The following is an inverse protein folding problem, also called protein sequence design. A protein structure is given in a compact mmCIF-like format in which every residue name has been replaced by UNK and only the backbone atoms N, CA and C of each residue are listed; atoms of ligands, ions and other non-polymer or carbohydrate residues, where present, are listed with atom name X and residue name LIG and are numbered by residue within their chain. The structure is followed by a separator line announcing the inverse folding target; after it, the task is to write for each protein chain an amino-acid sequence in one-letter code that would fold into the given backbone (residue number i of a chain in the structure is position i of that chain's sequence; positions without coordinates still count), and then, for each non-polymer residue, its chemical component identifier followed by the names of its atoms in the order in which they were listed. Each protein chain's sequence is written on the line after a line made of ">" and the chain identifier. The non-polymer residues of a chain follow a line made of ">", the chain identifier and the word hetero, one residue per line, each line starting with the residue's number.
data_IF_869460682911
#
_entry.id   IF_869460682911
#
_cell.length_a   1.000
_cell.length_b   1.000
_cell.length_c   1.000
_cell.angle_alpha   90.00
_cell.angle_beta   90.00
_cell.angle_gamma   90.00
#
_symmetry.space_group_name_H-M   'P 1'
#
loop_
_entity.id
_entity.type
_entity.pdbx_description
1 polymer ?
#
# COMPACT_ATOMS: atom_id res chain seq x y z
N UNK A 1 18.04 -10.80 -2.93
CA UNK A 1 17.67 -10.04 -3.65
C UNK A 1 16.07 -10.56 -2.96
N UNK A 2 15.43 -9.57 -2.59
CA UNK A 2 13.69 -9.50 -2.03
C UNK A 2 12.70 -9.29 -3.30
N UNK A 3 12.12 -10.73 -3.87
CA UNK A 3 11.24 -10.25 -5.04
C UNK A 3 9.55 -10.59 -4.25
N UNK A 4 9.56 -11.46 -3.12
CA UNK A 4 8.13 -12.06 -2.12
C UNK A 4 7.63 -10.77 -2.06
N UNK A 5 6.46 -11.01 -2.57
CA UNK A 5 4.96 -10.15 -1.99
C UNK A 5 3.96 -10.63 -2.64
N UNK A 6 3.05 -9.84 -2.10
CA UNK A 6 1.41 -9.86 -2.78
C UNK A 6 1.13 -8.44 -3.29
N UNK A 7 1.01 -8.75 -4.53
CA UNK A 7 1.21 -7.78 -6.34
C UNK A 7 0.04 -7.66 -6.67
N UNK A 8 -1.27 -7.96 -6.48
CA UNK A 8 -2.10 -7.77 -7.24
C UNK A 8 -3.53 -6.79 -6.05
N UNK A 9 -3.34 -5.68 -6.83
CA UNK A 9 -3.93 -4.34 -6.28
C UNK A 9 -5.00 -4.46 -6.01
N UNK A 10 -6.49 -5.21 -7.32
CA UNK A 10 -7.43 -5.76 -6.78
C UNK A 10 -8.04 -6.54 -5.45
N UNK A 11 -7.31 -7.55 -5.36
CA UNK A 11 -7.13 -8.22 -4.17
C UNK A 11 -6.96 -7.41 -2.99
N UNK A 12 -6.03 -6.14 -3.06
CA UNK A 12 -5.69 -5.26 -1.79
C UNK A 12 -6.60 -4.97 -1.45
N UNK A 13 -7.79 -4.19 -1.91
CA UNK A 13 -8.77 -3.93 -1.42
C UNK A 13 -9.60 -4.70 -0.50
N UNK A 14 -9.83 -6.03 -1.11
CA UNK A 14 -10.76 -7.06 -0.28
C UNK A 14 -9.95 -8.42 0.69
N UNK A 15 -8.09 -7.79 0.97
CA UNK A 15 -7.61 -8.57 1.94
C UNK A 15 -6.61 -7.79 2.46
N UNK A 16 -6.47 -6.76 2.30
CA UNK A 16 -5.88 -5.52 3.10
C UNK A 16 -4.56 -6.03 3.71
N UNK A 17 -5.15 -6.85 4.65
CA UNK A 17 -4.78 -7.49 6.04
C UNK A 17 -3.10 -7.96 5.52
N UNK A 18 -3.52 -9.21 4.50
CA UNK A 18 -2.64 -10.23 3.85
C UNK A 18 -1.63 -9.75 2.89
N UNK A 19 -1.59 -8.73 2.66
CA UNK A 19 -0.80 -7.59 1.81
C UNK A 19 0.49 -7.11 2.97
N UNK A 20 -0.32 -6.70 4.34
CA UNK A 20 0.42 -6.19 5.29
C UNK A 20 1.17 -7.43 5.72
N UNK A 21 1.04 -8.20 6.09
CA UNK A 21 1.50 -9.45 6.68
C UNK A 21 2.63 -10.19 6.01
N UNK A 22 2.30 -10.08 4.14
CA UNK A 22 3.23 -10.66 3.40
C UNK A 22 4.51 -9.49 3.39
N UNK A 23 3.82 -7.91 2.58
CA UNK A 23 4.75 -7.21 2.29
C UNK A 23 5.70 -6.65 3.30
N UNK A 24 4.85 -6.26 4.78
CA UNK A 24 5.76 -5.44 5.78
C UNK A 24 6.32 -6.74 6.25
N UNK A 25 5.64 -7.70 7.03
CA UNK A 25 5.92 -7.99 8.09
C UNK A 25 6.87 -9.11 7.48
N UNK A 26 6.86 -10.07 6.18
CA UNK A 26 7.56 -10.64 5.78
C UNK A 26 9.14 -9.90 5.73
N UNK A 27 8.73 -8.72 4.96
CA UNK A 27 9.82 -8.29 4.92
C UNK A 27 10.77 -7.61 5.93
N UNK A 28 9.62 -7.47 7.34
CA UNK A 28 10.86 -7.27 8.45
C UNK A 28 11.46 -8.82 8.93
N UNK A 29 10.57 -9.68 9.12
CA UNK A 29 11.63 -11.18 9.09
C UNK A 29 12.69 -11.48 8.53
N UNK A 30 12.38 -10.86 7.29
CA UNK A 30 13.80 -11.06 6.69
C UNK A 30 15.12 -10.09 6.64
N UNK A 31 14.65 -9.22 7.23
CA UNK A 31 15.71 -7.87 6.94
C UNK A 31 16.48 -8.31 9.03
N UNK A 32 15.50 -8.77 9.44
CA UNK A 32 16.11 -9.38 11.09
C UNK A 32 16.72 -10.47 10.71
N UNK A 33 16.53 -11.41 9.94
CA UNK A 33 17.31 -12.41 9.64
C UNK A 33 18.66 -12.50 9.18
N UNK A 34 18.87 -10.78 8.00
CA UNK A 34 20.14 -10.34 7.68
C UNK A 34 21.14 -9.83 8.41
N UNK A 35 19.94 -9.08 9.55
CA UNK A 35 21.16 -8.22 10.66
C UNK A 35 21.51 -9.30 11.62
N UNK A 36 21.31 -10.47 12.25
CA UNK A 36 21.25 -11.64 12.77
C UNK A 36 22.47 -12.19 12.50
N UNK A 37 22.41 -12.93 11.01
CA UNK A 37 23.60 -13.50 10.30
C UNK A 37 24.48 -12.69 9.91
N UNK A 38 24.66 -11.36 9.70
CA UNK A 38 25.64 -10.95 9.21
C UNK A 38 26.30 -11.24 8.15
N UNK A 39 25.97 -12.13 6.97
CA UNK A 39 26.85 -12.32 6.16
C UNK A 39 26.44 -11.77 4.71
N UNK A 40 25.18 -10.79 4.88
CA UNK A 40 24.50 -10.39 3.40
C UNK A 40 25.33 -9.21 3.20
N UNK A 41 25.83 -9.27 1.94
CA UNK A 41 27.01 -8.15 1.41
C UNK A 41 26.38 -7.61 0.67
N UNK A 42 25.14 -7.78 0.55
CA UNK A 42 24.13 -6.87 -0.44
C UNK A 42 22.80 -7.15 -0.92
N UNK A 43 21.54 -6.41 0.32
CA UNK A 43 20.31 -6.83 0.40
C UNK A 43 19.61 -5.72 -0.83
N UNK A 44 19.01 -6.50 -2.02
CA UNK A 44 18.11 -5.39 -2.95
C UNK A 44 16.93 -5.63 -2.42
N UNK A 45 16.25 -5.11 -2.18
CA UNK A 45 14.56 -4.76 -2.05
C UNK A 45 13.90 -3.79 -3.14
N UNK A 46 13.06 -5.03 -3.79
CA UNK A 46 12.35 -4.72 -4.67
C UNK A 46 10.87 -4.32 -4.74
N UNK A 47 10.60 -2.80 -4.98
CA UNK A 47 9.59 -2.25 -4.82
C UNK A 47 8.90 -1.50 -5.98
N UNK A 48 7.82 -0.89 -6.26
CA UNK A 48 7.19 -0.65 -7.11
C UNK A 48 7.48 0.94 -7.32
N UNK A 49 6.81 1.15 -8.42
CA UNK A 49 6.42 2.84 -8.74
C UNK A 49 5.18 3.56 -8.38
N UNK A 50 3.97 2.55 -8.23
CA UNK A 50 3.06 3.22 -7.34
C UNK A 50 3.25 3.40 -5.86
N UNK A 51 4.38 3.33 -5.35
CA UNK A 51 4.87 4.23 -4.17
C UNK A 51 4.60 5.66 -4.39
N UNK A 52 5.23 5.93 -5.53
CA UNK A 52 4.73 7.32 -5.40
C UNK A 52 3.47 7.96 -5.96
N UNK A 53 2.46 7.31 -6.01
CA UNK A 53 1.31 7.22 -6.21
C UNK A 53 0.92 7.58 -7.60
N UNK A 54 -0.12 8.54 -7.55
CA UNK A 54 -0.94 9.09 -9.16
C UNK A 54 0.36 10.31 -9.21
N UNK A 55 0.21 10.45 -10.76
CA UNK A 55 1.29 11.70 -11.33
C UNK A 55 0.52 12.40 -12.42
N UNK A 56 -0.04 13.32 -12.33
CA UNK A 56 -0.51 14.61 -13.14
C UNK A 56 -0.41 14.62 -14.79
N UNK A 57 -1.37 14.12 -15.57
CA UNK A 57 -1.21 14.28 -16.91
C UNK A 57 -0.35 15.15 -17.73
N UNK A 58 -0.33 16.09 -17.37
CA UNK A 58 0.55 17.58 -17.80
C UNK A 58 1.96 17.40 -16.64
N UNK A 59 2.61 16.47 -16.13
CA UNK A 59 3.67 16.48 -15.40
C UNK A 59 4.80 15.96 -16.69
N UNK A 60 5.83 16.37 -17.05
CA UNK A 60 6.58 16.49 -18.31
C UNK A 60 8.13 15.75 -17.34
N UNK A 61 8.14 15.83 -16.15
CA UNK A 61 9.34 14.95 -15.50
C UNK A 61 9.03 13.85 -14.62
N UNK A 62 9.17 12.84 -14.89
CA UNK A 62 8.62 11.86 -14.07
C UNK A 62 9.19 11.85 -12.45
N UNK A 63 8.67 10.95 -11.76
CA UNK A 63 9.36 11.02 -10.57
C UNK A 63 10.79 9.93 -10.35
N UNK A 64 11.42 11.00 -9.59
CA UNK A 64 12.74 10.71 -9.54
C UNK A 64 13.04 10.34 -7.89
N UNK A 65 13.96 9.13 -7.54
CA UNK A 65 14.00 8.37 -6.45
C UNK A 65 14.01 9.03 -5.27
N UNK A 66 14.01 10.61 -5.18
CA UNK A 66 13.80 11.30 -3.92
C UNK A 66 12.37 12.30 -4.03
N UNK A 67 11.56 11.62 -4.75
CA UNK A 67 9.90 11.94 -4.54
C UNK A 67 9.69 11.44 -3.52
N UNK A 68 8.17 11.94 -2.79
CA UNK A 68 7.93 11.81 -1.85
C UNK A 68 6.90 10.51 -2.05
N UNK A 69 7.25 9.73 -1.20
CA UNK A 69 5.90 8.59 -1.66
C UNK A 69 4.33 9.00 -0.84
N UNK A 70 3.80 8.56 -1.89
CA UNK A 70 2.17 9.15 -1.45
C UNK A 70 1.40 8.06 -2.07
N UNK A 71 1.43 6.92 -1.62
CA UNK A 71 0.47 5.37 -2.21
C UNK A 71 -0.52 6.03 -1.81
N UNK A 72 -1.76 5.32 -2.88
CA UNK A 72 -3.46 5.09 -3.23
C UNK A 72 -3.90 4.20 -2.65
N UNK A 73 -3.63 2.98 -2.73
CA UNK A 73 -3.79 2.05 -2.66
C UNK A 73 -3.11 0.99 -1.45
N UNK A 74 -4.28 0.10 -0.82
CA UNK A 74 -3.36 -1.16 0.21
C UNK A 74 -2.34 -1.59 -0.88
N UNK A 75 -1.92 -2.06 -1.40
CA UNK A 75 -0.85 -2.90 -1.82
C UNK A 75 0.45 -2.00 -2.32
N UNK A 76 0.24 -0.62 -2.71
CA UNK A 76 1.70 0.47 -2.64
C UNK A 76 1.72 0.80 -1.30
N UNK A 77 0.70 1.42 -0.05
CA UNK A 77 0.94 1.46 0.76
C UNK A 77 1.38 0.56 1.90
N UNK A 78 1.80 -0.83 1.38
CA UNK A 78 2.08 -2.03 2.19
C UNK A 78 3.57 -2.09 1.79
N UNK A 79 3.93 -1.71 0.48
CA UNK A 79 5.37 -1.81 -0.20
C UNK A 79 6.14 -0.56 0.08
N UNK A 80 5.29 0.79 0.35
CA UNK A 80 6.07 1.80 0.60
C UNK A 80 6.02 2.05 2.39
N UNK A 81 5.28 1.03 3.14
CA UNK A 81 5.48 0.80 4.44
C UNK A 81 6.98 -0.20 4.75
N UNK A 82 6.94 -1.27 3.86
CA UNK A 82 7.99 -2.17 3.70
C UNK A 82 9.12 -1.52 3.46
N UNK A 83 9.42 -0.12 2.50
CA UNK A 83 10.20 0.74 2.39
C UNK A 83 11.00 1.20 3.57
N UNK A 84 9.82 1.70 4.40
CA UNK A 84 10.36 2.36 5.84
C UNK A 84 11.46 1.43 6.56
N UNK A 85 11.01 0.85 6.30
CA UNK A 85 11.65 -0.58 7.55
C UNK A 85 13.01 -0.74 6.79
N UNK A 86 13.06 -1.04 5.56
CA UNK A 86 14.43 -1.26 4.46
C UNK A 86 15.33 0.02 4.68
N UNK A 87 14.89 1.06 4.58
CA UNK A 87 15.80 2.47 5.12
C UNK A 87 15.77 2.42 6.50
N UNK A 88 14.95 1.80 7.57
CA UNK A 88 15.64 2.24 8.70
C UNK A 88 16.69 1.32 9.13
N UNK A 89 16.54 0.02 8.37
CA UNK A 89 17.41 -1.30 9.09
C UNK A 89 19.28 -0.79 8.54
N UNK A 90 19.32 -0.38 6.98
CA UNK A 90 20.03 0.70 6.30
C UNK A 90 20.83 1.71 7.72
N UNK A 91 20.00 2.49 7.80
CA UNK A 91 20.09 3.59 9.07
C UNK A 91 20.94 3.23 10.40
N UNK A 92 20.28 2.32 11.11
CA UNK A 92 20.51 1.55 12.31
C UNK A 92 21.49 0.84 12.70
N UNK A 93 21.31 -0.37 11.59
CA UNK A 93 22.37 -1.42 11.73
C UNK A 93 23.29 -1.65 10.79
N UNK A 94 23.44 -0.50 9.79
CA UNK A 94 24.44 -0.70 8.24
C UNK A 94 24.14 -1.42 7.67
N UNK A 95 22.79 -2.62 7.36
CA UNK A 95 22.65 -3.17 6.56
C UNK A 95 22.62 -2.66 4.75
N UNK A 96 23.72 -3.82 4.15
CA UNK A 96 24.37 -3.29 3.03
C UNK A 96 23.11 -3.00 1.70
N UNK A 97 21.90 -2.12 2.34
CA UNK A 97 20.75 -2.18 1.18
C UNK A 97 20.46 -1.62 -0.18
N UNK A 98 20.00 -1.92 -1.01
CA UNK A 98 19.87 -1.30 -2.20
C UNK A 98 18.45 -1.13 -2.39
N UNK A 99 17.93 -0.36 -2.54
CA UNK A 99 15.91 -0.41 -3.22
C UNK A 99 16.09 -0.03 -4.56
N UNK A 100 14.88 -0.88 -4.79
CA UNK A 100 14.62 -0.67 -7.06
C UNK A 100 13.14 -0.57 -6.36
N UNK A 101 12.94 0.48 -7.59
CA UNK A 101 11.17 0.99 -7.89
C UNK A 101 11.21 0.83 -9.26
N UNK A 102 9.99 -0.26 -9.84
CA UNK A 102 10.22 -0.82 -11.12
C UNK A 102 8.30 -0.41 -12.05
N UNK A 103 8.24 -0.32 -12.80
CA UNK A 103 7.51 0.27 -13.89
C UNK A 103 6.34 -0.96 -13.74
N UNK A 104 5.40 -1.02 -14.66
CA UNK A 104 4.68 -2.44 -15.21
C UNK A 104 5.68 -3.25 -15.49
N UNK A 105 5.84 -4.61 -15.55
CA UNK A 105 6.53 -5.43 -15.96
C UNK A 105 5.77 -6.69 -16.61
N UNK A 106 6.44 -6.40 -18.28
CA UNK A 106 5.67 -7.84 -18.79
C UNK A 106 6.42 -9.23 -19.85
N UNK A 107 5.56 -9.74 -19.62
CA UNK A 107 6.93 -11.01 -20.27
C UNK A 107 6.53 -12.66 -20.06
N UNK A 108 7.36 -13.55 -20.32
CA UNK A 108 7.19 -15.10 -20.56
C UNK A 108 6.67 -15.12 -18.58
N UNK A 109 6.08 -16.35 -18.34
CA UNK A 109 6.15 -16.21 -16.94
C UNK A 109 5.70 -15.50 -15.96
N UNK A 110 4.53 -14.27 -16.59
CA UNK A 110 3.39 -13.50 -15.56
C UNK A 110 2.42 -14.10 -15.40
N UNK A 111 2.06 -13.94 -14.66
CA UNK A 111 0.63 -14.99 -13.77
C UNK A 111 -0.70 -14.43 -14.87
N UNK A 112 -1.54 -14.98 -15.24
CA UNK A 112 -2.68 -14.47 -15.98
C UNK A 112 -3.68 -13.32 -15.11
N UNK A 113 -3.57 -12.94 -13.96
CA UNK A 113 -4.30 -12.06 -13.41
C UNK A 113 -4.02 -10.71 -13.72
N UNK A 114 -2.43 -10.30 -14.65
CA UNK A 114 -2.07 -9.38 -14.99
C UNK A 114 -2.67 -8.76 -16.55
N UNK A 115 -3.05 -7.55 -16.54
CA UNK A 115 -3.19 -6.74 -18.03
C UNK A 115 -2.51 -7.67 -19.21
N UNK A 116 -1.52 -7.74 -19.50
CA UNK A 116 -1.04 -8.40 -20.94
C UNK A 116 -1.13 -9.79 -20.79
N UNK A 117 -0.65 -10.77 -19.89
CA UNK A 117 -1.47 -12.12 -20.18
C UNK A 117 -2.88 -12.42 -20.17
N UNK A 118 -3.36 -11.57 -19.41
CA UNK A 118 -4.84 -11.60 -19.33
C UNK A 118 -5.11 -11.59 -20.60
N UNK A 119 -4.86 -10.16 -21.28
CA UNK A 119 -5.37 -10.01 -22.97
C UNK A 119 -4.60 -10.93 -24.33
N UNK A 120 -3.93 -11.78 -23.75
CA UNK A 120 -3.20 -12.59 -24.20
C UNK A 120 -4.12 -13.44 -24.24
N UNK A 121 -4.57 -14.56 -23.77
CA UNK A 121 -5.04 -15.49 -23.32
C UNK A 121 -6.90 -15.36 -23.54
N UNK A 122 -7.30 -14.28 -23.41
CA UNK A 122 -8.49 -13.79 -23.97
C UNK A 122 -8.62 -13.93 -25.42
N UNK A 123 -7.68 -12.79 -26.16
CA UNK A 123 -7.44 -12.87 -27.85
C UNK A 123 -6.85 -14.54 -28.07
N UNK A 124 -6.39 -15.03 -27.56
CA UNK A 124 -6.45 -16.65 -28.15
C UNK A 124 -7.60 -17.12 -28.68
N UNK A 125 -8.36 -17.49 -27.47
CA UNK A 125 -9.73 -17.84 -27.57
C UNK A 125 -10.38 -16.97 -28.06
N UNK A 126 -10.52 -15.76 -28.65
CA UNK A 126 -11.03 -14.77 -29.03
C UNK A 126 -12.19 -14.10 -28.48
N UNK A 127 -12.16 -14.00 -27.07
CA UNK A 127 -13.10 -13.73 -26.02
C UNK A 127 -13.00 -12.33 -25.90
N UNK A 128 -13.96 -11.34 -25.12
CA UNK A 128 -13.41 -10.39 -24.88
C UNK A 128 -12.62 -9.70 -24.42
N UNK A 129 -12.07 -8.08 -24.13
CA UNK A 129 -11.22 -8.32 -23.70
C UNK A 129 -11.35 -6.89 -22.85
N UNK A 130 -11.46 -7.32 -20.86
CA UNK A 130 -12.65 -6.40 -19.82
C UNK A 130 -11.08 -5.55 -20.30
N UNK A 131 -11.98 -4.23 -20.30
CA UNK A 131 -11.05 -2.57 -19.82
C UNK A 131 -11.74 -2.21 -18.77
N UNK A 132 -10.76 -1.93 -17.37
CA UNK A 132 -11.70 -0.74 -16.52
C UNK A 132 -12.00 0.56 -16.99
N UNK A 133 -13.04 0.95 -16.78
CA UNK A 133 -13.20 2.22 -16.75
C UNK A 133 -13.17 2.64 -18.49
N UNK A 134 -13.08 3.69 -18.82
CA UNK A 134 -12.54 4.14 -20.05
C UNK A 134 -11.37 4.01 -20.78
N UNK A 135 -10.57 2.86 -20.22
CA UNK A 135 -8.96 2.30 -20.60
C UNK A 135 -7.77 3.47 -20.64
N UNK A 136 -8.15 4.81 -20.15
CA UNK A 136 -7.20 6.20 -20.44
C UNK A 136 -6.17 5.84 -19.72
N UNK A 137 -6.05 5.24 -18.52
CA UNK A 137 -5.15 5.02 -17.72
C UNK A 137 -3.56 4.40 -18.55
N UNK A 138 -3.02 5.02 -18.09
CA UNK A 138 -1.67 5.27 -18.42
C UNK A 138 -0.64 4.67 -17.67
N UNK A 139 -0.18 3.75 -18.09
CA UNK A 139 1.27 3.20 -17.84
C UNK A 139 2.60 2.89 -18.65
N UNK A 140 3.72 2.53 -17.78
CA UNK A 140 5.15 2.33 -18.80
C UNK A 140 5.14 1.18 -18.68
N UNK A 141 5.28 -0.06 -19.53
CA UNK A 141 5.80 -1.27 -19.73
C UNK A 141 6.97 -1.40 -20.06
N UNK A 142 7.78 -2.29 -19.31
CA UNK A 142 9.23 -2.68 -19.65
C UNK A 142 8.73 -4.67 -19.89
N UNK A 143 10.06 -4.76 -20.75
CA UNK A 143 10.35 -6.01 -20.68
C UNK A 143 10.72 -6.80 -19.38
N UNK A 144 10.40 -8.18 -19.25
CA UNK A 144 10.94 -8.91 -18.00
C UNK A 144 12.45 -9.18 -18.29
N UNK A 145 12.88 -8.96 -19.49
CA UNK A 145 14.39 -9.46 -19.74
C UNK A 145 15.00 -7.81 -19.49
N UNK A 146 14.61 -6.90 -19.84
CA UNK A 146 15.43 -5.72 -19.75
C UNK A 146 15.13 -5.39 -18.04
N UNK A 147 14.42 -5.78 -17.67
CA UNK A 147 14.32 -5.96 -16.03
C UNK A 147 15.26 -6.29 -15.37
N UNK A 148 14.98 -7.31 -15.63
CA UNK A 148 16.67 -8.69 -15.26
C UNK A 148 17.92 -8.32 -15.10
N UNK A 149 17.97 -7.39 -16.68
CA UNK A 149 19.48 -6.70 -17.00
C UNK A 149 19.40 -5.83 -15.88
N UNK A 150 18.58 -4.74 -15.31
CA UNK A 150 18.46 -3.70 -14.80
C UNK A 150 18.76 -3.81 -13.12
N UNK A 151 18.18 -5.05 -13.08
CA UNK A 151 18.98 -6.04 -11.40
C UNK A 151 20.31 -6.55 -11.90
N UNK A 152 20.65 -6.83 -12.55
CA UNK A 152 22.37 -7.02 -12.99
C UNK A 152 23.20 -5.77 -12.85
N UNK A 153 22.55 -4.93 -13.31
CA UNK A 153 23.17 -3.88 -13.68
C UNK A 153 23.29 -2.82 -11.91
N UNK A 154 22.11 -3.22 -11.44
CA UNK A 154 22.15 -2.64 -10.02
C UNK A 154 22.89 -3.67 -8.91
N UNK A 155 22.80 -5.12 -9.28
CA UNK A 155 23.70 -5.49 -8.32
C UNK A 155 25.32 -5.78 -8.58
N UNK A 156 25.63 -5.44 -9.66
CA UNK A 156 26.97 -5.01 -10.08
C UNK A 156 27.66 -3.52 -9.42
N UNK A 157 26.55 -2.91 -10.26
CA UNK A 157 26.93 -1.23 -9.76
C UNK A 157 26.69 -0.41 -9.37
N UNK A 158 25.40 -0.66 -8.30
CA UNK A 158 24.75 0.11 -7.28
C UNK A 158 25.54 0.55 -5.91
N UNK A 159 25.20 1.58 -5.56
CA UNK A 159 25.81 1.64 -4.17
C UNK A 159 24.77 1.88 -3.29
N UNK A 160 25.65 0.89 -2.28
CA UNK A 160 24.28 0.77 -1.28
C UNK A 160 24.00 2.09 -0.47
N UNK A 161 22.66 1.74 0.02
CA UNK A 161 22.29 3.09 0.77
C UNK A 161 21.29 3.58 -0.60
N UNK A 162 21.39 3.73 -1.56
CA UNK A 162 20.61 4.06 -2.58
C UNK A 162 19.09 3.43 -3.27
N UNK A 163 18.52 4.23 -3.60
CA UNK A 163 17.47 3.87 -4.49
C UNK A 163 17.29 3.95 -6.13
N UNK A 164 17.22 3.12 -6.45
CA UNK A 164 16.97 2.55 -8.36
C UNK A 164 16.03 3.01 -9.19
N UNK A 165 15.16 3.79 -9.39
CA UNK A 165 14.06 3.81 -10.33
C UNK A 165 14.38 2.73 -11.74
N UNK A 166 13.87 2.04 -12.52
CA UNK A 166 13.87 1.03 -13.27
C UNK A 166 12.78 1.15 -14.10
N UNK A 167 12.66 2.29 -14.85
CA UNK A 167 11.01 2.53 -15.67
C UNK A 167 11.59 3.19 -17.32
N UNK A 168 10.48 3.56 -18.15
CA UNK A 168 10.65 4.10 -19.36
C UNK A 168 10.10 4.59 -19.79
N UNK A 169 10.03 5.53 -20.46
CA UNK A 169 9.60 7.27 -20.58
C UNK A 169 8.40 6.90 -21.93
N UNK A 170 8.18 5.51 -22.52
CA UNK A 170 7.12 5.05 -23.13
C UNK A 170 5.94 4.91 -22.41
N UNK A 171 5.30 6.11 -22.64
CA UNK A 171 3.98 4.96 -22.00
C UNK A 171 3.00 4.84 -22.98
N UNK A 172 2.18 4.17 -22.43
CA UNK A 172 0.53 3.43 -22.76
C UNK A 172 -0.68 3.12 -21.91
N UNK A 173 -1.98 3.99 -23.00
CA UNK A 173 -2.52 3.18 -22.08
C UNK A 173 -3.51 2.02 -22.48
N UNK A 174 -4.02 1.58 -21.17
CA UNK A 174 -5.03 0.38 -21.14
C UNK A 174 -5.71 -0.02 -22.43
N UNK A 175 -6.12 0.92 -23.15
CA UNK A 175 -6.60 0.95 -24.97
C UNK A 175 -5.62 0.87 -25.64
N UNK A 176 -4.40 1.62 -25.66
CA UNK A 176 -3.39 0.88 -26.38
C UNK A 176 -2.47 -0.32 -26.52
N UNK A 177 -2.84 -1.23 -25.32
CA UNK A 177 -2.25 -2.41 -25.21
C UNK A 177 -3.28 -3.31 -25.82
N UNK A 178 -4.26 -3.36 -25.41
CA UNK A 178 -5.73 -4.14 -26.01
C UNK A 178 -5.70 -3.80 -27.46
N UNK A 179 -5.68 -2.93 -28.18
CA UNK A 179 -6.28 -2.82 -29.21
C UNK A 179 -4.26 -3.19 -30.25
N UNK A 180 -2.87 -3.07 -29.65
CA UNK A 180 -1.85 -3.82 -30.67
C UNK A 180 -1.99 -5.34 -30.22
N UNK A 181 -2.85 -6.20 -28.92
CA UNK A 181 -3.16 -7.21 -29.40
C UNK A 181 -3.80 -7.59 -30.34
N UNK A 182 -5.13 -6.96 -30.23
CA UNK A 182 -6.33 -7.19 -31.36
C UNK A 182 -5.55 -7.23 -32.69
N UNK A 183 -4.92 -6.84 -32.99
CA UNK A 183 -4.04 -5.96 -34.36
C UNK A 183 -3.17 -7.52 -34.47
N UNK A 184 -2.06 -7.93 -33.22
CA UNK A 184 -1.43 -8.88 -33.72
C UNK A 184 -2.25 -10.87 -33.37
N UNK A 185 -3.31 -10.32 -33.50
CA UNK A 185 -4.23 -11.72 -33.49
C UNK A 185 -5.62 -10.89 -34.29
N UNK A 186 -5.31 -10.32 -35.62
CA UNK A 186 -6.12 -9.88 -36.35
C UNK A 186 -8.26 -10.24 -35.61
N UNK A 187 -8.18 -9.59 -34.59
CA UNK A 187 -9.73 -9.46 -34.46
C UNK A 187 -9.98 -7.90 -34.44
N UNK A 188 -11.22 -7.69 -34.65
CA UNK A 188 -12.13 -6.49 -34.64
C UNK A 188 -12.21 -6.05 -33.53
N UNK A 189 -11.52 -4.53 -33.03
CA UNK A 189 -11.39 -4.02 -31.77
C UNK A 189 -12.63 -3.80 -31.04
N UNK A 190 -13.53 -3.10 -32.32
CA UNK A 190 -15.07 -2.84 -31.41
C UNK A 190 -15.66 -3.96 -31.12
N UNK A 191 -15.32 -5.25 -31.79
CA UNK A 191 -16.71 -6.35 -31.50
C UNK A 191 -15.41 -7.27 -30.48
N UNK A 192 -14.30 -7.34 -30.11
CA UNK A 192 -13.95 -7.84 -28.71
C UNK A 192 -13.67 -6.92 -27.35
N UNK A 193 -13.48 -5.53 -27.26
CA UNK A 193 -13.08 -5.16 -26.24
C UNK A 193 -14.47 -4.67 -25.73
N UNK A 194 -14.79 -4.84 -24.36
CA UNK A 194 -15.46 -4.93 -23.47
C UNK A 194 -15.26 -4.02 -22.22
N UNK A 195 -15.64 -2.65 -21.82
CA UNK A 195 -15.30 -1.65 -21.07
C UNK A 195 -16.15 -2.28 -19.53
N UNK A 196 -16.06 -2.76 -18.42
CA UNK A 196 -16.22 -3.18 -17.40
C UNK A 196 -15.99 -1.86 -16.15
N UNK A 197 -17.11 -2.37 -15.02
CA UNK A 197 -16.55 -1.18 -14.25
C UNK A 197 -15.03 -0.98 -13.59
N UNK A 198 -14.90 0.21 -13.56
CA UNK A 198 -14.00 0.65 -13.22
C UNK A 198 -12.66 0.39 -11.53
N UNK A 199 -12.00 0.16 -11.64
CA UNK A 199 -10.99 -0.12 -10.10
C UNK A 199 -11.51 1.46 -9.23
N UNK A 200 -11.89 1.18 -7.95
CA UNK A 200 -12.39 1.96 -6.70
C UNK A 200 -10.45 2.36 -6.96
N UNK A 201 -10.54 3.74 -7.26
CA UNK A 201 -9.29 4.63 -6.42
C UNK A 201 -8.08 4.47 -7.72
N UNK A 202 -8.48 4.19 -9.48
CA UNK A 202 -7.31 3.67 -10.07
C UNK A 202 -6.56 4.43 -10.48
N UNK A 203 -5.44 5.16 -10.41
CA UNK A 203 -4.63 6.10 -10.49
C UNK A 203 -4.35 6.18 -12.12
N UNK A 204 -4.75 7.58 -12.30
CA UNK A 204 -4.81 7.86 -13.70
C UNK A 204 -3.42 7.27 -14.38
N UNK A 205 -2.47 7.93 -13.49
CA UNK A 205 -0.72 7.93 -14.52
C UNK A 205 0.07 7.55 -13.57
N UNK A 206 0.81 6.81 -13.78
CA UNK A 206 2.75 6.54 -12.97
C UNK A 206 3.54 6.82 -13.97
N UNK A 207 4.17 7.99 -13.96
CA UNK A 207 5.71 8.16 -14.57
C UNK A 207 6.59 8.47 -13.67
N UNK A 208 7.96 7.96 -13.73
CA UNK A 208 8.73 7.64 -13.39
C UNK A 208 10.31 8.39 -14.44
N UNK A 209 10.90 8.79 -13.70
CA UNK A 209 12.66 9.21 -14.07
C UNK A 209 13.74 8.04 -13.45
N UNK A 210 14.09 7.68 -14.79
CA UNK A 210 14.86 6.38 -14.56
C UNK A 210 16.82 6.50 -14.63
N UNK A 211 16.89 8.25 -14.99
CA UNK A 211 18.26 8.62 -15.52
C UNK A 211 19.38 8.07 -14.58
N UNK A 212 18.77 7.76 -13.36
CA UNK A 212 20.25 7.64 -12.17
C UNK A 212 20.53 6.19 -12.82
N UNK A 213 19.73 5.40 -12.93
CA UNK A 213 20.14 4.09 -13.56
C UNK A 213 20.80 4.06 -14.76
N UNK A 214 20.38 4.98 -15.65
CA UNK A 214 20.61 4.90 -16.81
C UNK A 214 22.69 5.00 -16.73
N UNK A 215 23.11 6.27 -16.10
CA UNK A 215 23.82 6.85 -15.16
C UNK A 215 24.83 5.60 -14.86
N UNK A 216 24.54 4.47 -14.91
CA UNK A 216 24.90 3.08 -14.05
C UNK A 216 25.46 2.42 -15.16
N UNK A 217 24.61 3.06 -16.35
CA UNK A 217 24.87 2.28 -17.69
C UNK A 217 24.01 1.35 -18.53
N UNK A 218 22.64 0.95 -17.83
CA UNK A 218 21.66 0.29 -17.91
C UNK A 218 20.64 1.27 -19.32
N UNK A 219 20.38 0.49 -20.01
CA UNK A 219 19.54 1.07 -21.06
C UNK A 219 18.29 0.00 -21.33
N UNK A 220 16.95 1.06 -21.80
CA UNK A 220 15.96 -0.03 -22.42
C UNK A 220 16.28 -0.55 -23.95
N UNK A 221 16.18 -1.92 -23.86
CA UNK A 221 16.54 -3.07 -25.42
C UNK A 221 15.95 -3.08 -25.78
N UNK A 222 14.65 -3.60 -25.66
CA UNK A 222 13.39 -4.44 -26.00
C UNK A 222 12.42 -3.54 -26.52
N UNK A 223 12.66 -3.27 -27.67
CA UNK A 223 11.08 -2.72 -28.60
C UNK A 223 9.53 -3.31 -27.97
N UNK A 224 8.58 -2.37 -27.43
CA UNK A 224 7.54 -2.98 -27.07
C UNK A 224 6.62 -3.91 -28.05
N UNK A 225 6.93 -3.78 -29.30
CA UNK A 225 6.26 -4.65 -30.61
C UNK A 225 7.10 -5.84 -30.46
N UNK A 226 8.02 -5.89 -30.38
CA UNK A 226 9.17 -7.16 -29.98
C UNK A 226 8.47 -7.65 -28.56
N UNK A 227 8.91 -7.28 -27.89
CA UNK A 227 8.53 -7.64 -26.78
C UNK A 227 7.18 -8.83 -26.47
N UNK A 228 5.60 -7.60 -27.01
CA UNK A 228 4.81 -8.32 -26.78
C UNK A 228 5.02 -9.71 -27.62
N UNK A 229 5.83 -9.84 -29.13
CA UNK A 229 5.66 -11.29 -30.10
C UNK A 229 6.04 -11.84 -28.84
N UNK A 230 7.23 -11.99 -28.65
CA UNK A 230 7.73 -12.82 -27.37
C UNK A 230 7.27 -13.26 -26.48
N UNK A 231 6.15 -12.07 -25.61
CA UNK A 231 5.31 -12.64 -24.67
C UNK A 231 4.00 -13.59 -25.40
N UNK A 232 3.55 -13.12 -26.14
CA UNK A 232 2.25 -13.83 -27.06
C UNK A 232 3.11 -15.15 -27.24
N UNK A 233 4.45 -15.40 -28.15
CA UNK A 233 4.71 -16.63 -28.30
C UNK A 233 5.21 -17.73 -27.00
N UNK A 234 5.55 -16.76 -25.98
CA UNK A 234 5.37 -17.77 -24.82
C UNK A 234 4.50 -17.99 -24.47
N UNK A 235 3.43 -17.87 -24.48
CA UNK A 235 1.70 -17.96 -24.03
C UNK A 235 1.06 -19.40 -24.86
N UNK A 236 1.58 -18.93 -26.60
CA UNK A 236 1.31 -20.10 -27.64
C UNK A 236 2.10 -21.59 -26.94
N UNK A 237 3.26 -21.26 -26.69
CA UNK A 237 4.36 -22.29 -26.68
C UNK A 237 3.83 -23.00 -25.11
N UNK A 238 3.13 -22.35 -24.43
CA UNK A 238 3.13 -22.82 -22.79
C UNK A 238 1.72 -23.01 -22.10
N UNK A 239 0.57 -23.33 -22.58
CA UNK A 239 -1.00 -23.23 -22.71
C UNK A 239 -1.46 -23.47 -21.57
N UNK A 240 -0.46 -24.58 -20.84
CA UNK A 240 -0.77 -25.84 -19.84
C UNK A 240 0.02 -25.26 -18.54
N UNK A 241 0.86 -24.10 -18.80
CA UNK A 241 1.95 -23.78 -17.76
C UNK A 241 1.39 -23.22 -16.25
N UNK A 242 0.09 -22.54 -16.33
CA UNK A 242 -0.61 -22.25 -14.91
C UNK A 242 -1.80 -23.00 -14.34
N UNK A 243 -1.94 -24.24 -15.38
CA UNK A 243 -3.67 -25.26 -14.84
C UNK A 243 -4.17 -24.23 -15.16
N UNK A 244 -5.57 -24.21 -14.45
CA UNK A 244 -6.56 -24.11 -14.64
C UNK A 244 -6.38 -22.65 -14.17
N UNK A 245 -6.59 -21.56 -15.44
CA UNK A 245 -6.55 -19.47 -15.00
C UNK A 245 -7.77 -19.13 -15.52
N UNK A 246 -9.26 -19.89 -15.18
CA UNK A 246 -10.21 -19.26 -15.56
C UNK A 246 -10.56 -17.56 -14.71
N UNK A 247 -10.58 -18.37 -13.42
CA UNK A 247 -10.64 -17.52 -12.44
C UNK A 247 -10.13 -16.15 -12.05
N UNK A 248 -8.70 -16.19 -12.73
CA UNK A 248 -7.83 -15.15 -12.87
C UNK A 248 -8.43 -14.25 -14.23
N UNK A 249 -8.83 -14.78 -15.34
CA UNK A 249 -9.28 -14.18 -16.45
C UNK A 249 -10.41 -13.21 -16.20
N UNK A 250 -11.67 -13.49 -15.09
CA UNK A 250 -12.23 -12.52 -14.58
C UNK A 250 -11.86 -10.93 -14.63
N UNK A 251 -12.51 -10.10 -15.23
CA UNK A 251 -12.10 -8.43 -14.60
C UNK A 251 -12.29 -8.35 -13.45
N UNK A 252 -12.94 -8.81 -12.35
CA UNK A 252 -12.86 -8.27 -11.19
C UNK A 252 -12.80 -10.10 -10.57
N UNK A 253 -11.45 -10.31 -10.63
CA UNK A 253 -11.38 -12.21 -9.73
C UNK A 253 -11.56 -11.52 -8.27
N UNK A 254 -13.16 -12.16 -7.72
CA UNK A 254 -13.58 -11.99 -6.82
C UNK A 254 -12.73 -13.47 -6.09
N UNK A 255 -11.49 -13.44 -5.03
CA UNK A 255 -11.13 -14.61 -4.25
C UNK A 255 -12.58 -15.44 -3.85
N UNK A 256 -12.54 -16.47 -4.09
CA UNK A 256 -13.15 -17.91 -3.80
C UNK A 256 -12.79 -17.79 -2.59
N UNK A 257 -13.22 -18.36 -1.63
CA UNK A 257 -12.65 -18.48 0.02
C UNK A 257 -12.18 -19.77 0.17
N UNK A 258 -11.31 -20.16 0.08
CA UNK A 258 -9.99 -21.27 -0.07
C UNK A 258 -9.21 -20.88 0.56
N UNK A 259 -9.31 -21.34 1.60
CA UNK A 259 -8.07 -21.38 2.64
C UNK A 259 -8.21 -19.81 3.71
N UNK A 260 -9.09 -19.76 3.53
CA UNK A 260 -9.20 -18.32 5.07
C UNK A 260 -9.04 -19.51 6.44
N UNK A 261 -8.57 -18.75 7.44
CA UNK A 261 -8.94 -19.67 9.33
C UNK A 261 -10.30 -19.47 9.78
N UNK A 262 -10.17 -20.06 10.13
CA UNK A 262 -11.60 -20.36 11.20
C UNK A 262 -12.23 -18.53 11.50
N UNK A 263 -11.35 -17.46 11.73
CA UNK A 263 -11.26 -16.46 12.43
C UNK A 263 -11.40 -15.51 11.48
N UNK A 264 -11.31 -15.64 9.76
CA UNK A 264 -11.83 -14.65 9.20
C UNK A 264 -13.36 -15.60 8.52
N UNK A 265 -13.49 -16.97 8.87
CA UNK A 265 -15.07 -17.42 8.47
C UNK A 265 -16.23 -16.38 9.48
N UNK A 266 -15.68 -16.32 10.59
CA UNK A 266 -16.67 -15.64 11.58
C UNK A 266 -16.97 -14.25 11.27
N UNK A 267 -16.04 -13.08 11.00
CA UNK A 267 -15.76 -11.66 10.73
C UNK A 267 -17.04 -11.58 9.09
N UNK A 268 -16.82 -12.60 8.19
CA UNK A 268 -17.96 -12.28 7.06
C UNK A 268 -19.46 -12.67 7.40
N UNK A 269 -19.92 -13.37 8.67
CA UNK A 269 -21.12 -13.70 9.10
C UNK A 269 -22.00 -12.51 9.66
N UNK A 270 -20.94 -12.13 10.80
CA UNK A 270 -21.42 -11.13 11.41
C UNK A 270 -21.86 -9.66 10.61
N UNK A 271 -21.19 -9.17 9.87
CA UNK A 271 -21.11 -8.15 8.92
C UNK A 271 -22.73 -7.57 8.33
N UNK A 272 -23.32 -8.55 8.16
CA UNK A 272 -25.00 -8.68 7.52
C UNK A 272 -25.97 -8.23 8.72
N UNK A 273 -25.74 -8.13 9.74
CA UNK A 273 -26.63 -8.47 10.80
C UNK A 273 -27.14 -6.91 11.56
N UNK A 274 -26.43 -6.18 10.99
CA UNK A 274 -26.41 -4.57 11.16
C UNK A 274 -27.58 -4.12 10.09
N UNK A 275 -27.96 -4.37 8.81
CA UNK A 275 -28.68 -3.68 7.84
C UNK A 275 -30.52 -3.78 8.22
N UNK A 276 -30.63 -4.26 9.62
CA UNK A 276 -31.92 -3.88 10.08
C UNK A 276 -32.30 -3.68 11.28
N UNK A 277 -31.86 -2.89 11.41
CA UNK A 277 -32.31 -1.77 12.66
C UNK A 277 -32.19 -0.09 12.84
N UNK A 278 -32.64 0.22 11.43
CA UNK A 278 -33.21 1.56 11.65
C UNK A 278 -34.94 1.11 11.72
N UNK A 279 -35.15 1.80 12.71
CA UNK A 279 -37.00 2.80 12.95
C UNK A 279 -36.94 2.71 14.47
N UNK A 280 -37.53 3.97 15.12
CA UNK A 280 -37.29 4.50 16.44
C UNK A 280 -36.49 4.91 17.22
N UNK A 281 -36.14 5.61 17.50
CA UNK A 281 -36.77 6.61 18.62
C UNK A 281 -36.45 8.08 18.33
N UNK A 282 -37.42 8.93 18.20
CA UNK A 282 -37.40 10.69 18.66
C UNK A 282 -37.39 11.39 20.40
N UNK A 283 -36.38 11.92 20.34
CA UNK A 283 -36.63 13.25 21.42
C UNK A 283 -35.96 13.45 22.49
N UNK A 284 -34.65 13.90 21.97
CA UNK A 284 -33.95 15.21 23.00
C UNK A 284 -33.13 16.08 22.08
N UNK A 285 -33.05 17.34 22.69
CA UNK A 285 -31.61 17.87 22.30
C UNK A 285 -30.27 17.34 23.14
N UNK A 286 -29.97 16.27 22.93
CA UNK A 286 -28.74 15.73 22.92
C UNK A 286 -27.92 15.63 21.54
N UNK A 287 -26.41 15.89 21.35
CA UNK A 287 -25.74 15.81 19.92
C UNK A 287 -25.85 15.49 19.30
N UNK A 288 -26.24 13.62 19.52
CA UNK A 288 -26.43 12.41 19.14
C UNK A 288 -25.08 11.83 19.22
N UNK A 289 -23.91 12.49 19.54
CA UNK A 289 -22.81 12.00 19.84
C UNK A 289 -22.29 10.80 20.51
N UNK A 290 -22.16 9.68 20.44
CA UNK A 290 -21.15 9.32 21.67
C UNK A 290 -19.91 8.64 21.36
N UNK A 291 -18.76 9.40 22.21
CA UNK A 291 -17.79 8.76 21.67
C UNK A 291 -16.78 7.69 22.31
N UNK A 292 -16.72 6.77 21.66
CA UNK A 292 -15.67 5.82 22.25
C UNK A 292 -13.77 6.20 22.16
N UNK A 293 -13.34 6.22 23.05
CA UNK A 293 -11.75 6.79 23.46
C UNK A 293 -11.09 5.63 23.84
N UNK A 294 -9.58 5.78 23.08
CA UNK A 294 -8.79 4.54 23.34
C UNK A 294 -7.29 5.72 24.28
N UNK A 295 -6.27 5.26 24.79
CA UNK A 295 -5.80 5.92 24.98
C UNK A 295 -5.64 7.12 27.04
N UNK A 296 -6.90 5.72 27.70
CA UNK A 296 -7.28 6.38 29.17
C UNK A 296 -5.98 6.53 29.98
N UNK A 297 -4.74 6.17 29.54
CA UNK A 297 -3.98 6.47 30.96
C UNK A 297 -2.62 7.73 29.93
N UNK A 298 -3.04 7.88 29.03
CA UNK A 298 -2.15 9.04 27.78
C UNK A 298 -2.91 10.59 28.55
N UNK A 299 -1.70 11.46 29.02
CA UNK A 299 -2.63 13.07 28.64
C UNK A 299 -3.35 13.43 28.07
N UNK A 300 -3.57 12.96 26.42
CA UNK A 300 -4.42 13.05 25.46
C UNK A 300 -5.70 12.88 25.84
N UNK A 301 -5.77 11.37 26.64
CA UNK A 301 -6.70 10.73 26.04
C UNK A 301 -7.72 10.86 27.39
N UNK A 302 -7.02 11.59 28.91
CA UNK A 302 -7.51 12.51 29.48
C UNK A 302 -8.01 13.70 29.65
N UNK A 303 -7.52 14.68 28.71
CA UNK A 303 -8.09 15.71 28.59
C UNK A 303 -9.48 15.77 27.45
N UNK A 304 -9.68 14.73 26.52
CA UNK A 304 -10.38 13.81 25.82
C UNK A 304 -12.05 13.92 26.39
N UNK A 305 -11.79 13.23 27.27
CA UNK A 305 -13.07 12.89 28.28
C UNK A 305 -12.99 13.99 29.05
N UNK A 306 -12.74 14.83 29.56
CA UNK A 306 -12.70 15.91 30.35
C UNK A 306 -13.43 16.72 29.52
N UNK A 307 -13.33 17.04 28.46
CA UNK A 307 -13.79 17.55 27.29
C UNK A 307 -15.35 17.63 27.06
N UNK A 308 -15.51 15.95 27.01
CA UNK A 308 -16.43 15.56 26.34
C UNK A 308 -17.70 15.76 27.74
N UNK A 309 -16.87 15.73 29.09
CA UNK A 309 -17.78 15.79 29.98
C UNK A 309 -18.37 17.54 30.01
N UNK A 310 -17.40 18.26 30.01
CA UNK A 310 -17.57 19.80 29.82
C UNK A 310 -18.65 20.28 28.95
N UNK A 311 -18.93 19.55 27.78
CA UNK A 311 -19.56 19.81 26.74
C UNK A 311 -21.13 18.61 26.71
N UNK A 312 -20.97 17.90 27.94
CA UNK A 312 -22.01 16.94 27.88
C UNK A 312 -21.77 16.19 26.67
N UNK A 313 -21.08 15.55 26.33
CA UNK A 313 -21.42 14.26 25.10
C UNK A 313 -21.21 12.94 25.72
N UNK A 314 -21.78 12.29 25.29
CA UNK A 314 -22.02 10.32 26.36
C UNK A 314 -20.76 10.38 25.38
N UNK A 315 -19.68 9.67 26.57
CA UNK A 315 -18.50 8.54 25.80
C UNK A 315 -18.29 7.96 27.15
N UNK A 316 -16.96 6.90 25.97
CA UNK A 316 -16.93 5.53 27.33
C UNK A 316 -15.38 5.36 26.88
N UNK A 317 -14.63 5.00 27.48
CA UNK A 317 -13.18 4.57 27.42
C UNK A 317 -13.13 3.42 27.28
N UNK A 318 -12.57 2.71 25.91
CA UNK A 318 -11.96 1.24 25.65
C UNK A 318 -11.18 0.54 26.39
N UNK A 319 -11.24 -0.93 26.26
CA UNK A 319 -11.29 -1.74 27.68
C UNK A 319 -10.33 -2.18 26.51
N UNK A 320 -10.61 -2.80 25.37
CA UNK A 320 -9.09 -3.23 24.40
C UNK A 320 -8.34 -2.63 24.33
N UNK A 321 -7.42 -3.82 23.75
CA UNK A 321 -6.05 -3.03 23.35
C UNK A 321 -5.75 -2.88 21.41
N UNK A 322 -5.34 -2.09 20.87
CA UNK A 322 -5.78 -1.74 19.58
C UNK A 322 -5.78 -2.74 18.94
N UNK A 323 -4.37 -3.48 19.44
CA UNK A 323 -4.00 -4.67 18.06
C UNK A 323 -5.06 -5.99 18.78
N UNK A 324 -5.93 -6.07 19.04
CA UNK A 324 -6.63 -7.02 19.51
C UNK A 324 -7.69 -6.81 19.04
N UNK A 325 -8.32 -7.02 17.28
CA UNK A 325 -9.51 -6.43 17.06
C UNK A 325 -10.91 -7.45 17.83
N UNK A 326 -10.39 -8.39 18.40
CA UNK A 326 -11.76 -9.00 18.90
C UNK A 326 -12.49 -7.92 19.90
N UNK A 327 -11.28 -7.66 20.85
CA UNK A 327 -11.88 -6.42 21.95
C UNK A 327 -12.23 -4.95 21.38
N UNK A 328 -11.80 -4.47 20.09
CA UNK A 328 -12.09 -3.42 19.86
C UNK A 328 -13.57 -3.78 19.36
N UNK A 329 -13.62 -4.58 18.64
CA UNK A 329 -15.60 -5.15 18.29
C UNK A 329 -15.62 -5.33 19.67
N UNK A 330 -15.52 -5.89 20.85
CA UNK A 330 -16.99 -6.38 21.37
C UNK A 330 -17.29 -4.66 22.38
N UNK A 331 -15.84 -3.62 21.91
CA UNK A 331 -16.19 -2.02 23.16
C UNK A 331 -17.48 -1.25 22.16
N UNK A 332 -16.99 -1.50 20.82
CA UNK A 332 -17.64 -0.94 20.04
C UNK A 332 -19.03 -1.53 19.90
N UNK A 333 -19.67 -2.95 20.12
CA UNK A 333 -20.63 -3.37 20.37
C UNK A 333 -21.42 -2.94 21.82
N UNK A 334 -20.21 -3.14 22.86
CA UNK A 334 -20.52 -2.50 23.96
C UNK A 334 -21.08 -1.08 24.35
N UNK A 335 -20.38 0.12 23.60
CA UNK A 335 -20.59 1.36 23.80
C UNK A 335 -21.72 2.13 22.40
N UNK A 336 -21.69 1.51 21.49
CA UNK A 336 -22.43 1.49 20.44
C UNK A 336 -21.66 3.26 19.78
N UNK A 337 -21.24 3.72 19.65
CA UNK A 337 -20.28 4.85 19.85
C UNK A 337 -20.79 5.56 17.97
N UNK A 338 -20.92 6.51 17.94
CA UNK A 338 -21.01 7.11 16.90
C UNK A 338 -19.44 7.60 15.98
N UNK A 339 -19.03 8.11 16.70
CA UNK A 339 -17.38 8.12 16.77
C UNK A 339 -16.55 7.48 17.40
N UNK A 340 -14.97 7.31 17.30
CA UNK A 340 -14.22 6.74 17.86
C UNK A 340 -13.09 8.12 17.79
N UNK A 341 -12.45 8.21 19.42
CA UNK A 341 -11.19 8.75 19.49
C UNK A 341 -9.81 7.64 19.68
N UNK A 342 -9.01 8.11 18.51
CA UNK A 342 -7.77 7.67 19.03
C UNK A 342 -6.96 8.43 19.82
N UNK A 343 -6.24 8.13 20.80
CA UNK A 343 -5.33 9.09 21.69
C UNK A 343 -4.17 7.70 22.42
N UNK A 344 -4.73 6.68 21.92
CA UNK A 344 -3.51 5.74 21.93
C UNK A 344 -2.27 5.40 21.35
N UNK A 345 -1.47 5.38 22.36
CA UNK A 345 0.17 4.75 22.13
C UNK A 345 0.81 4.65 23.03
N UNK A 346 2.23 4.05 22.15
CA UNK A 346 3.40 4.08 23.12
C UNK A 346 4.00 5.40 22.95
N UNK A 347 4.73 6.09 24.03
CA UNK A 347 5.78 6.97 23.58
C UNK A 347 6.89 7.36 24.53
N UNK A 348 7.34 5.50 25.04
CA UNK A 348 8.32 5.18 25.39
C UNK A 348 7.97 5.75 27.36
N UNK A 349 8.87 4.91 28.18
CA UNK A 349 8.95 5.17 29.57
C UNK A 349 10.68 5.27 30.18
N UNK A 350 10.95 6.19 30.73
CA UNK A 350 10.20 7.88 30.58
C UNK A 350 10.14 8.32 29.66
N UNK A 351 10.92 8.38 28.35
CA UNK A 351 10.73 9.27 27.27
C UNK A 351 10.46 8.74 25.95
N UNK A 352 10.67 9.42 25.00
CA UNK A 352 10.87 8.78 23.47
C UNK A 352 12.05 7.65 23.34
N UNK A 353 13.44 7.87 23.56
CA UNK A 353 14.66 6.76 23.35
C UNK A 353 13.73 5.32 23.76
N UNK A 354 12.87 4.96 24.92
CA UNK A 354 12.48 3.57 24.63
C UNK A 354 11.94 3.24 23.65
N UNK A 355 11.05 3.72 22.98
CA UNK A 355 10.87 3.15 21.39
C UNK A 355 12.15 2.96 20.65
N UNK A 356 13.21 2.99 20.97
CA UNK A 356 14.55 2.82 20.38
C UNK A 356 14.74 1.38 20.59
N UNK A 357 14.13 0.68 21.68
CA UNK A 357 14.69 -0.31 22.32
C UNK A 357 13.44 -1.61 22.15
N UNK A 358 12.24 -0.58 21.81
CA UNK A 358 11.43 -1.87 22.35
C UNK A 358 10.36 -1.24 20.76
N UNK A 359 11.07 -2.36 20.09
CA UNK A 359 10.44 -1.54 18.45
C UNK A 359 9.12 -2.04 18.24
N UNK A 360 9.41 -3.33 18.51
CA UNK A 360 8.06 -3.92 18.57
C UNK A 360 6.57 -4.04 19.17
N UNK A 361 6.88 -3.59 20.12
CA UNK A 361 5.92 -3.17 21.10
C UNK A 361 5.73 -1.77 20.34
N UNK A 362 6.58 -0.74 19.82
CA UNK A 362 5.70 0.63 19.57
C UNK A 362 5.14 -0.09 18.20
N UNK A 363 5.83 -0.43 17.25
CA UNK A 363 5.16 -1.11 15.88
C UNK A 363 3.42 -1.30 16.31
N UNK A 364 3.79 -2.60 16.86
CA UNK A 364 2.61 -3.45 17.28
C UNK A 364 0.99 -2.43 17.83
N UNK A 365 1.66 -1.18 18.83
CA UNK A 365 0.57 -0.48 19.38
C UNK A 365 0.27 0.51 18.57
N UNK A 366 1.64 1.33 18.00
CA UNK A 366 1.08 3.00 17.12
C UNK A 366 0.97 2.76 15.60
N UNK A 367 1.64 1.39 15.25
CA UNK A 367 0.97 1.38 13.59
C UNK A 367 0.09 0.34 13.52
N UNK A 368 0.09 -0.69 13.84
CA UNK A 368 -0.87 -2.20 13.96
C UNK A 368 -2.61 -2.04 14.38
N UNK A 369 -1.83 -1.30 16.00
CA UNK A 369 -3.23 -0.74 16.64
C UNK A 369 -3.71 -0.20 16.01
N UNK A 370 -3.25 0.81 15.69
CA UNK A 370 -3.95 1.96 14.80
C UNK A 370 -4.84 1.89 13.68
N UNK A 371 -4.23 1.01 12.80
CA UNK A 371 -4.56 0.73 11.55
C UNK A 371 -5.90 -0.84 12.18
N UNK A 372 -5.70 -1.34 12.92
CA UNK A 372 -6.62 -2.58 13.11
C UNK A 372 -8.39 -1.97 14.09
N UNK A 373 -7.94 -0.67 14.25
CA UNK A 373 -9.01 0.62 15.00
C UNK A 373 -9.45 1.08 14.20
N UNK A 374 -8.84 1.60 12.66
CA UNK A 374 -9.55 2.06 11.53
C UNK A 374 -10.47 1.01 10.56
N UNK A 375 -9.86 -0.09 10.31
CA UNK A 375 -10.34 -1.07 9.61
C UNK A 375 -11.70 -1.55 10.50
N UNK A 376 -11.52 -2.02 11.99
CA UNK A 376 -12.51 -1.93 12.23
C UNK A 376 -13.58 -1.09 12.37
N UNK A 377 -13.13 0.30 12.54
CA UNK A 377 -14.68 1.46 12.59
C UNK A 377 -14.66 1.67 11.09
N UNK A 378 -14.22 1.48 10.06
CA UNK A 378 -14.86 1.38 8.51
C UNK A 378 -15.95 0.40 8.63
N UNK A 379 -15.67 -1.21 9.25
CA UNK A 379 -16.02 -1.95 8.57
C UNK A 379 -17.86 -1.55 9.66
N UNK A 380 -16.98 -1.10 10.82
CA UNK A 380 -18.81 -0.61 11.45
C UNK A 380 -19.15 0.38 10.83
N UNK A 381 -19.03 1.23 9.82
CA UNK A 381 -19.84 2.50 9.14
C UNK A 381 -19.67 3.75 10.93
N UNK A 382 -18.27 3.76 11.15
CA UNK A 382 -18.21 4.65 12.51
C UNK A 382 -16.99 5.56 11.80
N UNK A 383 -16.73 6.78 12.43
CA UNK A 383 -16.12 8.19 12.40
C UNK A 383 -14.76 7.63 12.97
N UNK A 384 -13.57 8.02 12.64
CA UNK A 384 -12.73 7.46 13.94
C UNK A 384 -11.18 8.66 13.36
N UNK A 385 -10.49 9.24 14.46
CA UNK A 385 -10.13 10.22 14.59
C UNK A 385 -9.07 9.57 15.29
N UNK A 386 -7.98 9.92 14.43
CA UNK A 386 -6.46 9.34 14.89
C UNK A 386 -5.72 11.21 15.83
N UNK A 387 -5.18 11.08 16.71
CA UNK A 387 -4.54 11.66 17.49
C UNK A 387 -2.96 11.75 17.15
N UNK A 388 -2.29 11.75 16.14
CA UNK A 388 -1.22 11.37 16.09
C UNK A 388 0.18 12.70 16.47
N UNK A 389 1.51 12.40 16.21
CA UNK A 389 2.05 13.23 17.03
C UNK A 389 3.26 14.07 15.47
N UNK A 390 3.15 15.27 16.48
CA UNK A 390 3.92 16.30 16.41
C UNK A 390 5.18 16.38 16.20
N UNK A 391 5.50 15.63 16.96
CA UNK A 391 7.10 14.86 16.42
C UNK A 391 7.91 14.65 15.35
N UNK A 392 7.44 15.11 13.86
CA UNK A 392 7.67 14.46 12.93
C UNK A 392 8.09 16.25 12.56
N UNK A 393 8.69 17.41 13.20
CA UNK A 393 8.82 18.29 12.84
C UNK A 393 9.85 19.33 13.88
N UNK A 394 11.11 19.58 13.37
CA UNK A 394 12.11 20.24 13.92
C UNK A 394 11.77 21.76 13.61
N UNK A 395 12.06 22.66 14.41
CA UNK A 395 12.34 23.54 13.85
C UNK A 395 13.05 24.27 13.15
N UNK A 396 12.88 25.13 12.10
CA UNK A 396 13.66 25.79 11.25
C UNK A 396 13.57 27.27 11.05
N UNK A 397 13.84 27.51 9.86
CA UNK A 397 13.86 29.16 9.52
C UNK A 397 12.42 29.94 9.71
N UNK A 398 11.98 29.27 9.19
CA UNK A 398 10.14 29.67 8.40
C UNK A 398 9.18 29.18 10.07
N UNK A 399 10.04 28.32 11.07
CA UNK A 399 9.34 27.99 11.90
C UNK A 399 10.09 28.06 13.64
N UNK A 400 10.77 29.32 13.89
CA UNK A 400 11.75 29.45 14.89
C UNK A 400 11.05 29.20 16.27
N UNK A 401 11.46 28.08 17.17
CA UNK A 401 11.40 27.96 18.26
C UNK A 401 10.88 28.94 19.23
N UNK A 402 9.57 28.90 19.85
CA UNK A 402 9.17 30.11 20.54
C UNK A 402 8.83 31.55 19.73
N UNK A 403 8.32 31.32 18.60
CA UNK A 403 8.03 32.62 17.87
C UNK A 403 6.52 32.38 17.57
N UNK A 404 5.71 31.32 18.51
CA UNK A 404 4.34 31.19 18.17
C UNK A 404 3.72 30.74 16.68
N UNK A 405 4.76 30.58 15.86
CA UNK A 405 4.53 30.11 14.57
C UNK A 405 4.56 28.77 14.51
N UNK A 406 3.74 28.06 14.33
CA UNK A 406 2.99 26.11 14.57
C UNK A 406 3.36 25.94 12.95
N UNK A 407 3.41 24.60 12.67
CA UNK A 407 3.47 24.10 11.47
C UNK A 407 1.84 23.72 11.26
N UNK A 408 1.47 23.51 9.64
CA UNK A 408 0.20 23.38 9.60
C UNK A 408 0.09 21.97 8.54
N UNK A 409 -0.73 22.00 8.15
CA UNK A 409 -1.30 20.47 7.22
C UNK A 409 -0.47 19.93 6.48
N UNK A 410 -0.35 22.15 5.36
CA UNK A 410 0.06 21.60 4.58
C UNK A 410 1.66 21.96 4.35
N UNK A 411 1.43 21.57 5.70
CA UNK A 411 3.91 21.41 5.77
C UNK A 411 4.68 20.52 5.82
N UNK A 412 5.47 20.26 5.02
CA UNK A 412 6.37 19.05 5.12
C UNK A 412 6.96 18.23 6.70
N UNK A 413 6.57 17.23 7.00
CA UNK A 413 7.46 16.80 7.78
C UNK A 413 8.97 17.42 7.68
N UNK A 414 9.50 17.66 8.42
CA UNK A 414 11.33 17.77 8.39
C UNK A 414 12.06 17.32 9.45
N UNK A 415 11.56 16.22 10.82
CA UNK A 415 12.02 15.54 11.44
C UNK A 415 11.63 14.03 11.31
N UNK A 416 12.61 12.94 10.91
CA UNK A 416 12.69 11.60 11.11
C UNK A 416 13.36 11.01 12.21
N UNK A 417 13.83 12.04 13.31
CA UNK A 417 15.22 11.19 14.10
C UNK A 417 15.03 10.42 15.48
N UNK A 418 13.72 9.41 15.31
CA UNK A 418 13.26 8.66 16.42
C UNK A 418 12.20 7.87 15.57
N UNK A 419 12.23 6.64 16.41
CA UNK A 419 11.85 5.49 15.62
C UNK A 419 10.20 5.81 16.11
N UNK A 420 10.30 6.57 17.56
CA UNK A 420 8.69 6.76 17.84
C UNK A 420 8.05 7.87 16.60
N UNK A 421 8.66 9.03 16.25
CA UNK A 421 8.24 10.06 14.98
C UNK A 421 8.03 8.77 14.07
N UNK A 422 9.17 7.81 13.40
CA UNK A 422 8.01 7.25 12.25
C UNK A 422 7.45 6.10 12.61
N UNK A 423 6.65 6.11 13.83
CA UNK A 423 5.91 4.74 14.35
C UNK A 423 4.32 5.42 13.96
N UNK A 424 4.33 6.53 14.73
CA UNK A 424 3.09 7.65 15.59
C UNK A 424 2.64 8.60 14.49
N UNK A 425 3.71 8.54 13.76
CA UNK A 425 3.08 9.86 12.65
C UNK A 425 1.91 9.16 11.44
N UNK A 426 1.58 8.09 11.57
CA UNK A 426 0.86 6.88 10.50
C UNK A 426 -0.69 7.32 11.08
#
# INVERSE_FOLDING_TARGET
>A
MHFAAQTHVDNSFGNSMEFTYNNIYGTHVLLEACRATNCVKRFIHVSTDEVYGETDLDTEIGNHETSQLLPTNPYSATKAGAEMLVMAYHRSYGLPIITSRGNNVYGPNQYPEKLVPKFILLAMKGEKLPIHGDGSNVRSYLHCGDVAEAFDVILHKGVIGQVYNIGTQKERSVLDVANEICKLFKLDPKGVIQFVQDRPFNDKRYFLDDQKLKKLGWEEKTAWTEGLKMTIDWYKNNPDWWGDVSTALNPHPRFSAINLSDEAQWSFQYGYSRLLRSFTDVGRRDSGLKFLIYGRTGWIGGLLGKLCDEERISWEYGRGRLQDRRSILEDIKRVMPTHVLNAAGVTGRPNVDWCESHKVETIRTNVVGTLTLADVCKESDIYVMNFATGCIFEYDKEHPLGSGIGFKEEDKPNFIGSFYSKTKAM
#
